data_IF_746012523035
#
_entry.id   IF_746012523035
#
_cell.length_a   1.000
_cell.length_b   1.000
_cell.length_c   1.000
_cell.angle_alpha   90.00
_cell.angle_beta   90.00
_cell.angle_gamma   90.00
#
_symmetry.space_group_name_H-M   'P 1'
#
loop_
_entity.id
_entity.type
_entity.pdbx_description
1 polymer ?
#
# COMPACT_ATOMS: atom_id res chain seq x y z
N UNK A 1 5.03 8.58 -7.12
CA UNK A 1 4.27 8.33 -6.25
C UNK A 1 4.72 6.84 -5.33
N UNK A 2 5.35 5.92 -5.92
CA UNK A 2 5.48 4.71 -5.61
C UNK A 2 6.85 4.52 -4.21
N UNK A 3 7.14 6.11 -4.84
CA UNK A 3 8.64 6.17 -3.74
C UNK A 3 8.49 7.19 -2.80
N UNK A 4 7.19 8.14 -3.14
CA UNK A 4 6.49 9.13 -1.45
C UNK A 4 5.85 7.71 -0.96
N UNK A 5 5.21 6.57 -0.98
CA UNK A 5 4.62 5.65 -0.44
C UNK A 5 5.75 4.90 0.16
N UNK A 6 7.08 4.52 -0.32
CA UNK A 6 7.92 4.19 0.45
C UNK A 6 8.80 4.55 1.46
N UNK A 7 8.94 6.03 1.31
CA UNK A 7 9.55 7.25 2.09
C UNK A 7 8.39 7.34 3.45
N UNK A 8 7.15 7.41 2.79
CA UNK A 8 6.30 7.08 4.27
C UNK A 8 6.10 6.25 5.04
N UNK A 9 5.96 5.21 4.23
CA UNK A 9 6.70 3.75 5.30
C UNK A 9 7.50 3.43 6.05
N UNK A 10 8.84 4.22 5.33
CA UNK A 10 10.40 4.46 6.26
C UNK A 10 9.63 5.43 7.57
N UNK A 11 8.89 6.46 7.30
CA UNK A 11 8.94 7.70 8.61
C UNK A 11 8.37 6.42 9.06
N UNK A 12 7.15 6.05 8.92
CA UNK A 12 6.03 4.96 9.87
C UNK A 12 6.53 4.32 10.58
N UNK A 13 8.15 3.42 10.09
CA UNK A 13 8.97 2.71 10.67
C UNK A 13 9.94 3.37 12.04
N UNK A 14 10.24 4.28 11.28
CA UNK A 14 11.14 4.57 12.26
C UNK A 14 10.79 5.92 13.38
N UNK A 15 9.81 6.34 13.17
CA UNK A 15 8.44 6.84 14.16
C UNK A 15 8.35 5.94 15.46
N UNK A 16 8.09 4.34 15.02
CA UNK A 16 7.65 3.26 15.79
C UNK A 16 9.02 2.81 16.74
N UNK A 17 9.99 3.48 16.32
CA UNK A 17 11.41 3.20 16.84
C UNK A 17 11.74 4.31 17.74
N UNK A 18 10.75 5.31 17.49
CA UNK A 18 11.47 6.60 18.49
C UNK A 18 12.14 7.43 17.97
N UNK A 19 12.71 7.38 16.82
CA UNK A 19 13.12 8.28 15.69
C UNK A 19 12.96 8.87 14.96
N UNK A 20 12.30 9.96 15.54
CA UNK A 20 12.05 11.59 14.50
C UNK A 20 12.88 12.30 14.04
N UNK A 21 13.50 11.32 12.91
CA UNK A 21 14.77 12.38 12.15
C UNK A 21 13.80 12.70 10.68
N UNK A 22 12.27 12.84 10.50
CA UNK A 22 11.73 12.72 9.67
C UNK A 22 10.13 13.83 9.82
N UNK A 23 10.33 14.75 10.60
CA UNK A 23 9.11 15.44 10.88
C UNK A 23 9.28 16.44 9.72
N UNK A 24 10.62 17.20 9.42
CA UNK A 24 10.32 18.83 8.47
C UNK A 24 9.21 17.63 6.92
N UNK A 25 8.36 18.48 6.49
CA UNK A 25 8.55 18.71 5.48
C UNK A 25 9.76 18.45 3.86
N UNK A 26 10.84 19.40 4.43
CA UNK A 26 12.07 19.09 4.07
C UNK A 26 13.02 17.96 4.37
N UNK A 27 12.88 17.74 5.15
CA UNK A 27 13.78 16.11 5.33
C UNK A 27 13.20 15.17 4.55
N UNK A 28 11.77 14.91 4.46
CA UNK A 28 11.02 14.28 3.56
C UNK A 28 10.82 14.10 2.19
N UNK A 29 11.27 15.06 1.79
CA UNK A 29 11.82 15.67 0.61
C UNK A 29 13.08 15.57 -0.03
N UNK A 30 13.86 14.95 1.31
CA UNK A 30 15.00 14.88 0.84
C UNK A 30 15.99 13.31 0.87
N UNK A 31 14.79 12.88 1.73
CA UNK A 31 14.73 11.34 1.65
C UNK A 31 14.34 10.82 0.38
N UNK A 32 12.89 11.66 -0.31
CA UNK A 32 12.91 11.12 -1.31
C UNK A 32 13.78 11.02 -2.76
N UNK A 33 14.59 12.45 -2.99
CA UNK A 33 15.78 12.26 -3.48
C UNK A 33 16.92 11.59 -3.46
N UNK A 34 17.21 10.97 -2.30
CA UNK A 34 17.81 9.92 -1.92
C UNK A 34 17.63 8.64 -2.90
N UNK A 35 15.94 8.30 -2.43
CA UNK A 35 15.83 6.94 -2.30
C UNK A 35 15.42 6.82 -3.81
N UNK A 36 15.10 8.08 -4.97
CA UNK A 36 14.92 8.03 -6.30
C UNK A 36 16.37 7.65 -6.80
N UNK A 37 17.58 8.33 -6.50
CA UNK A 37 19.11 8.10 -6.59
C UNK A 37 19.61 6.72 -6.63
N UNK A 38 19.02 6.31 -5.48
CA UNK A 38 19.41 5.13 -4.83
C UNK A 38 18.75 3.94 -5.81
N UNK A 39 17.70 4.07 -6.10
CA UNK A 39 17.05 3.17 -6.92
C UNK A 39 17.14 3.15 -8.46
N UNK A 40 17.32 4.59 -8.73
CA UNK A 40 18.12 4.64 -10.25
C UNK A 40 19.43 3.79 -10.05
N UNK A 41 20.49 3.98 -9.17
CA UNK A 41 21.37 3.50 -9.80
C UNK A 41 21.72 2.05 -9.65
N UNK A 42 20.85 1.49 -8.98
CA UNK A 42 20.41 0.19 -8.73
C UNK A 42 19.98 -0.39 -9.86
N UNK A 43 18.97 0.47 -10.93
CA UNK A 43 18.49 0.24 -11.94
C UNK A 43 19.84 -0.04 -12.95
N UNK A 44 20.72 1.00 -12.99
CA UNK A 44 21.91 0.59 -13.58
C UNK A 44 22.59 -0.33 -13.50
N UNK A 45 22.78 -0.99 -12.52
CA UNK A 45 23.89 -1.72 -11.89
C UNK A 45 23.59 -3.05 -12.01
N UNK A 46 22.16 -3.43 -12.09
CA UNK A 46 21.17 -4.26 -11.86
C UNK A 46 20.24 -4.96 -13.26
N UNK A 47 20.30 -4.91 -14.49
CA UNK A 47 19.49 -5.11 -15.50
C UNK A 47 19.50 -5.71 -15.54
N UNK A 48 20.09 -6.94 -15.04
CA UNK A 48 20.06 -8.15 -15.96
C UNK A 48 19.70 -9.32 -14.40
N UNK A 49 19.67 -8.96 -13.23
CA UNK A 49 19.20 -9.63 -11.90
C UNK A 49 17.67 -8.92 -11.92
N UNK A 50 17.04 -7.85 -12.35
CA UNK A 50 15.60 -7.48 -11.93
C UNK A 50 14.76 -8.48 -11.90
N UNK A 51 14.61 -9.85 -12.72
CA UNK A 51 13.38 -10.56 -12.22
C UNK A 51 13.94 -11.39 -11.00
N UNK A 52 14.92 -11.80 -10.94
CA UNK A 52 15.44 -12.25 -9.49
C UNK A 52 14.92 -11.30 -8.26
N UNK A 53 15.25 -10.08 -8.05
CA UNK A 53 14.94 -9.19 -7.40
C UNK A 53 13.53 -9.13 -7.40
N UNK A 54 12.66 -8.90 -8.75
CA UNK A 54 11.02 -8.92 -8.47
C UNK A 54 10.64 -10.07 -7.80
N UNK A 55 11.18 -10.91 -8.05
CA UNK A 55 10.38 -12.20 -7.52
C UNK A 55 10.62 -12.41 -5.79
N UNK A 56 11.93 -11.81 -5.79
CA UNK A 56 12.00 -12.24 -3.99
C UNK A 56 10.94 -10.95 -3.44
N UNK A 57 10.56 -9.69 -3.87
CA UNK A 57 10.06 -8.76 -3.78
C UNK A 57 8.81 -9.27 -3.78
N UNK A 58 8.13 -9.63 -5.05
CA UNK A 58 6.86 -10.54 -4.86
C UNK A 58 6.57 -11.41 -3.60
N UNK A 59 7.58 -11.98 -3.08
CA UNK A 59 7.19 -13.29 -1.86
C UNK A 59 7.06 -12.62 -0.81
N UNK A 60 7.77 -11.33 -0.80
CA UNK A 60 7.69 -10.09 0.61
C UNK A 60 6.20 -9.99 1.01
N UNK A 61 5.90 -9.38 -0.47
CA UNK A 61 4.34 -8.90 -0.42
C UNK A 61 3.58 -10.23 -0.12
N UNK A 62 3.67 -11.45 -0.35
CA UNK A 62 2.57 -12.40 -0.23
C UNK A 62 2.71 -12.55 0.93
N UNK A 63 4.15 -13.07 1.80
CA UNK A 63 4.25 -13.27 3.01
C UNK A 63 3.29 -11.87 3.97
N UNK A 64 3.49 -10.50 3.79
CA UNK A 64 2.62 -9.69 4.37
C UNK A 64 0.96 -9.67 4.08
N UNK A 65 0.70 -10.38 3.27
CA UNK A 65 -0.77 -10.40 2.62
C UNK A 65 -1.77 -11.55 3.30
N UNK A 66 -0.33 -12.75 3.76
CA UNK A 66 -0.77 -13.88 4.65
C UNK A 66 -0.88 -13.45 6.33
N UNK A 67 0.28 -12.67 6.43
CA UNK A 67 0.13 -11.98 7.40
C UNK A 67 -0.92 -11.10 8.09
N UNK A 68 -1.47 -10.50 7.64
CA UNK A 68 -2.61 -9.57 8.00
C UNK A 68 -4.07 -10.74 7.68
N UNK A 69 -4.06 -11.46 6.96
CA UNK A 69 -5.21 -12.47 7.49
C UNK A 69 -4.92 -13.82 8.50
N UNK A 70 -3.72 -14.07 8.58
CA UNK A 70 -3.72 -14.86 9.72
C UNK A 70 -3.52 -13.89 11.16
N UNK A 71 -3.02 -12.61 10.77
CA UNK A 71 -3.11 -11.91 12.23
C UNK A 71 -4.76 -11.57 12.44
N UNK A 72 -5.52 -11.17 11.75
CA UNK A 72 -7.25 -10.85 11.88
C UNK A 72 -7.26 -12.00 12.58
N UNK A 73 -7.29 -13.68 12.16
CA UNK A 73 -7.87 -15.05 12.50
C UNK A 73 -7.77 -15.31 13.84
N UNK A 74 -6.41 -14.90 14.41
CA UNK A 74 -5.58 -14.85 15.75
C UNK A 74 -6.60 -14.04 16.69
N UNK A 75 -7.02 -12.89 16.01
CA UNK A 75 -7.83 -11.52 16.75
C UNK A 75 -6.43 -10.67 17.61
N UNK A 76 -7.03 -9.85 18.41
CA UNK A 76 -6.13 -8.56 19.37
C UNK A 76 -5.45 -9.39 20.45
N UNK A 77 -4.44 -9.13 20.52
CA UNK A 77 -3.69 -10.07 21.56
C UNK A 77 -2.47 -8.77 22.03
N UNK A 78 -2.92 -7.62 21.99
CA UNK A 78 -2.38 -6.24 23.09
C UNK A 78 -3.73 -5.82 22.90
N UNK A 79 -3.25 -4.91 24.33
CA UNK A 79 -4.49 -3.95 25.27
C UNK A 79 -4.49 -2.73 24.00
N UNK A 80 -3.13 -2.45 23.27
CA UNK A 80 -3.10 -1.36 22.45
C UNK A 80 -3.82 -1.55 21.37
N UNK A 81 -3.62 -2.72 20.60
CA UNK A 81 -4.41 -2.97 19.46
C UNK A 81 -5.79 -3.14 19.75
N UNK A 82 -6.53 -3.32 20.91
CA UNK A 82 -8.15 -3.17 21.10
C UNK A 82 -8.47 -1.58 21.46
N UNK A 83 -7.65 -1.02 22.08
CA UNK A 83 -7.94 0.41 21.83
C UNK A 83 -7.74 1.60 20.61
N UNK A 84 -6.86 0.74 19.93
CA UNK A 84 -7.05 1.12 18.26
C UNK A 84 -8.08 0.87 17.55
N UNK A 85 -9.40 -0.19 17.94
CA UNK A 85 -10.53 -0.16 17.57
C UNK A 85 -10.44 -1.50 16.80
N UNK A 86 -9.10 -2.68 17.04
CA UNK A 86 -9.58 -3.97 16.78
C UNK A 86 -10.10 -4.83 17.82
N UNK A 87 -11.27 -5.26 17.02
CA UNK A 87 -12.33 -6.06 18.01
C UNK A 87 -11.63 -7.37 17.55
N UNK A 88 -11.05 -8.04 16.84
CA UNK A 88 -11.57 -9.37 16.04
C UNK A 88 -12.46 -9.21 14.70
N UNK A 89 -12.68 -10.70 14.59
CA UNK A 89 -13.78 -11.31 13.64
C UNK A 89 -15.35 -10.87 14.54
N UNK A 90 -15.72 -9.79 14.42
CA UNK A 90 -17.57 -9.60 14.84
C UNK A 90 -18.08 -9.05 13.61
N UNK A 91 -19.62 -9.89 13.69
CA UNK A 91 -20.67 -9.97 13.27
C UNK A 91 -21.03 -8.14 12.82
N UNK A 92 -21.10 -7.63 14.50
CA UNK A 92 -21.72 -6.28 14.70
C UNK A 92 -20.20 -5.16 14.33
N UNK A 93 -19.41 -5.40 13.75
CA UNK A 93 -18.48 -4.67 13.80
C UNK A 93 -18.72 -4.75 12.14
N UNK A 94 -18.58 -5.96 11.48
CA UNK A 94 -19.12 -5.86 9.62
C UNK A 94 -20.41 -5.11 9.52
N UNK A 95 -21.67 -5.63 10.26
CA UNK A 95 -22.61 -5.09 10.23
C UNK A 95 -22.69 -3.35 10.00
N UNK A 96 -21.89 -2.49 11.38
CA UNK A 96 -21.86 -1.35 10.99
C UNK A 96 -20.81 -0.55 10.17
N UNK A 97 -19.75 -1.59 9.54
CA UNK A 97 -19.16 -1.08 8.65
C UNK A 97 -19.93 -0.89 7.12
N UNK A 98 -20.41 -1.99 6.91
CA UNK A 98 -21.04 -2.35 5.83
C UNK A 98 -21.33 -0.68 4.43
N UNK A 99 -21.96 -0.05 5.28
CA UNK A 99 -23.00 1.63 4.34
C UNK A 99 -21.60 2.44 4.54
N UNK A 100 -22.07 2.90 3.50
CA UNK A 100 -20.48 4.15 3.55
C UNK A 100 -20.90 4.84 4.22
N UNK A 101 -20.14 6.05 4.60
CA UNK A 101 -19.75 7.18 5.34
C UNK A 101 -18.68 7.76 5.01
N UNK A 102 -19.26 8.92 3.93
CA UNK A 102 -18.08 9.76 3.47
C UNK A 102 -17.92 10.96 4.60
N UNK A 103 -16.84 11.13 5.09
CA UNK A 103 -16.54 12.51 5.95
C UNK A 103 -16.08 13.58 5.35
N UNK A 104 -15.92 14.73 5.72
CA UNK A 104 -15.80 15.84 5.15
C UNK A 104 -14.39 15.89 6.08
N UNK A 105 -13.09 16.27 5.33
CA UNK A 105 -11.96 16.32 5.90
C UNK A 105 -11.74 17.85 5.86
N UNK A 106 -11.82 18.45 7.60
CA UNK A 106 -11.85 19.38 8.27
C UNK A 106 -10.20 20.30 7.36
N UNK A 107 -9.32 19.56 7.67
CA UNK A 107 -7.96 20.03 7.53
C UNK A 107 -8.14 20.12 5.73
N UNK A 108 -8.07 19.76 5.30
CA UNK A 108 -7.91 19.71 3.36
C UNK A 108 -9.41 20.43 3.34
N UNK A 109 -10.25 20.60 3.88
CA UNK A 109 -11.73 21.01 3.02
C UNK A 109 -12.06 20.60 2.11
N UNK A 110 -12.02 18.83 2.04
CA UNK A 110 -12.17 18.08 0.95
C UNK A 110 -13.78 17.60 1.24
N UNK A 111 -14.68 17.38 0.85
CA UNK A 111 -15.58 16.10 0.85
C UNK A 111 -15.15 15.20 0.29
N UNK A 112 -14.90 14.31 0.90
CA UNK A 112 -14.79 12.73 0.61
C UNK A 112 -15.70 12.12 -0.18
N UNK A 113 -15.98 12.42 -1.81
CA UNK A 113 -16.93 11.67 -2.72
C UNK A 113 -16.79 10.41 -2.89
N UNK A 114 -17.75 8.95 -3.40
CA UNK A 114 -17.81 8.25 -4.06
C UNK A 114 -16.28 8.57 -5.42
N UNK A 115 -16.31 9.65 -6.24
CA UNK A 115 -15.51 9.49 -7.37
C UNK A 115 -14.34 9.89 -6.82
N UNK A 116 -13.91 10.25 -5.80
CA UNK A 116 -12.90 11.06 -4.98
C UNK A 116 -11.96 10.02 -4.80
N UNK A 117 -12.32 8.80 -3.42
CA UNK A 117 -12.38 7.31 -3.11
C UNK A 117 -11.80 6.99 -3.95
N UNK A 118 -12.50 6.52 -5.13
CA UNK A 118 -12.54 5.96 -6.53
C UNK A 118 -10.77 6.96 -6.99
N UNK A 119 -10.75 7.71 -7.05
CA UNK A 119 -9.47 8.17 -7.92
C UNK A 119 -7.98 7.94 -7.00
N UNK A 120 -8.04 7.83 -5.99
CA UNK A 120 -7.00 7.44 -4.93
C UNK A 120 -7.27 5.78 -4.80
N UNK A 121 -7.85 5.04 -5.36
CA UNK A 121 -8.08 3.71 -5.46
C UNK A 121 -7.26 3.12 -6.77
N UNK A 122 -8.04 4.13 -7.76
CA UNK A 122 -7.73 4.03 -9.19
C UNK A 122 -6.27 3.32 -9.69
N UNK A 123 -5.14 4.13 -9.18
CA UNK A 123 -3.46 3.74 -9.45
C UNK A 123 -3.54 2.68 -9.03
N UNK A 124 -4.27 1.78 -7.76
CA UNK A 124 -3.58 0.64 -7.57
C UNK A 124 -4.30 -0.39 -8.64
N UNK A 125 -5.18 -0.61 -9.22
CA UNK A 125 -5.75 -1.12 -10.36
C UNK A 125 -4.71 -1.35 -11.80
N UNK A 126 -3.94 -0.09 -12.01
CA UNK A 126 -3.33 0.08 -12.76
C UNK A 126 -2.28 -0.83 -13.30
N UNK A 127 -1.22 -0.70 -14.13
CA UNK A 127 -0.09 -1.54 -14.47
C UNK A 127 -0.98 -3.00 -14.83
N UNK A 128 -1.66 -3.57 -15.30
CA UNK A 128 -1.93 -4.54 -16.28
C UNK A 128 -0.64 -4.62 -17.62
N UNK A 129 -0.65 -3.67 -18.18
CA UNK A 129 0.36 -2.99 -19.30
C UNK A 129 1.52 -3.29 -19.00
N UNK A 130 2.30 -3.82 -17.18
CA UNK A 130 3.41 -3.97 -17.55
C UNK A 130 4.39 -5.52 -18.19
N UNK A 131 2.96 -6.40 -17.93
CA UNK A 131 3.62 -7.47 -18.73
C UNK A 131 3.72 -7.41 -20.25
N UNK A 132 3.15 -6.62 -20.98
CA UNK A 132 2.96 -6.53 -22.18
C UNK A 132 4.59 -5.88 -22.84
N UNK A 133 5.00 -5.11 -21.83
CA UNK A 133 6.31 -4.18 -22.20
C UNK A 133 7.44 -5.31 -22.13
N UNK A 134 7.34 -6.53 -21.45
CA UNK A 134 8.52 -7.61 -21.77
C UNK A 134 8.34 -8.79 -23.13
N UNK A 135 7.23 -8.34 -23.67
CA UNK A 135 6.94 -8.78 -24.78
C UNK A 135 7.96 -9.75 -25.99
N UNK A 136 9.10 -9.33 -25.84
CA UNK A 136 9.73 -9.11 -26.80
C UNK A 136 11.21 -10.43 -25.92
N UNK A 137 11.10 -10.86 -24.45
CA UNK A 137 12.33 -11.77 -23.80
C UNK A 137 10.65 -13.27 -23.68
N UNK A 138 9.85 -13.31 -23.96
CA UNK A 138 8.55 -14.52 -24.07
C UNK A 138 8.99 -15.32 -25.39
N UNK A 139 9.03 -16.56 -24.95
CA UNK A 139 9.36 -17.74 -26.16
C UNK A 139 7.82 -17.50 -26.97
N UNK A 140 6.44 -17.25 -26.25
CA UNK A 140 5.97 -17.60 -27.06
C UNK A 140 4.31 -15.96 -26.60
N UNK A 141 5.04 -15.08 -27.08
CA UNK A 141 4.10 -13.70 -26.51
C UNK A 141 2.79 -13.76 -26.87
N UNK A 142 2.54 -14.13 -27.93
CA UNK A 142 0.74 -14.44 -28.28
C UNK A 142 -0.15 -15.19 -27.84
N UNK A 143 0.10 -16.17 -26.92
CA UNK A 143 -0.21 -16.77 -25.73
C UNK A 143 -0.23 -16.54 -24.77
N UNK A 144 1.31 -16.34 -24.36
CA UNK A 144 1.54 -16.50 -22.82
C UNK A 144 1.02 -14.78 -22.14
N UNK A 145 1.10 -13.21 -23.15
CA UNK A 145 0.35 -12.66 -22.59
C UNK A 145 -0.74 -12.27 -22.44
N UNK A 146 -1.86 -12.99 -22.77
CA UNK A 146 -3.69 -13.11 -23.00
C UNK A 146 -3.88 -13.65 -21.28
N UNK A 147 -2.75 -14.66 -21.20
CA UNK A 147 -3.31 -15.82 -20.23
C UNK A 147 -2.63 -15.49 -18.78
N UNK A 148 -1.04 -14.53 -19.10
CA UNK A 148 -0.53 -14.57 -17.78
C UNK A 148 -1.49 -13.05 -17.28
N UNK A 149 -2.20 -12.27 -18.38
CA UNK A 149 -2.62 -10.95 -17.60
C UNK A 149 -4.17 -11.04 -17.43
N UNK A 150 -5.08 -12.28 -18.17
CA UNK A 150 -6.24 -12.53 -17.03
C UNK A 150 -6.07 -13.25 -16.27
N UNK A 151 -4.94 -14.23 -15.84
CA UNK A 151 -5.24 -14.71 -14.67
C UNK A 151 -4.72 -14.15 -13.49
N UNK A 152 -3.63 -12.56 -13.82
CA UNK A 152 -2.96 -11.99 -12.94
C UNK A 152 -4.26 -10.82 -12.38
N UNK A 153 -5.05 -10.40 -13.32
CA UNK A 153 -6.34 -9.73 -13.04
C UNK A 153 -6.99 -10.55 -11.93
N UNK A 154 -7.54 -11.80 -12.26
CA UNK A 154 -8.40 -12.63 -11.09
C UNK A 154 -8.06 -12.45 -10.12
N UNK A 155 -6.48 -12.88 -9.67
CA UNK A 155 -5.43 -12.90 -8.70
C UNK A 155 -5.57 -11.57 -7.78
N UNK A 156 -5.10 -10.41 -8.81
CA UNK A 156 -5.24 -9.67 -7.52
C UNK A 156 -6.79 -8.72 -7.60
N UNK A 157 -8.10 -8.82 -8.49
CA UNK A 157 -9.04 -8.73 -7.60
C UNK A 157 -9.40 -9.22 -6.43
N UNK A 158 -9.45 -10.99 -6.38
CA UNK A 158 -9.55 -11.61 -5.15
C UNK A 158 -8.43 -11.51 -3.85
N UNK A 159 -7.26 -10.70 -4.19
CA UNK A 159 -6.63 -10.44 -2.97
C UNK A 159 -7.30 -9.28 -2.51
N UNK A 160 -7.41 -8.30 -3.60
CA UNK A 160 -7.82 -6.71 -3.05
C UNK A 160 -9.66 -7.12 -2.14
N UNK A 161 -10.48 -7.69 -2.79
CA UNK A 161 -11.54 -8.60 -2.02
C UNK A 161 -11.13 -8.40 -0.74
N UNK A 162 -10.42 -9.61 -0.33
CA UNK A 162 -10.09 -10.41 1.37
C UNK A 162 -9.64 -9.39 2.16
N UNK A 163 -8.41 -8.11 1.31
CA UNK A 163 -8.14 -7.27 1.94
C UNK A 163 -9.02 -6.04 2.48
N UNK A 164 -10.11 -5.91 1.72
CA UNK A 164 -11.24 -4.81 2.58
C UNK A 164 -12.14 -5.32 3.21
N UNK A 165 -12.73 -6.76 3.15
CA UNK A 165 -13.66 -7.46 3.58
C UNK A 165 -12.95 -7.89 5.02
N UNK A 166 -11.76 -8.30 5.48
CA UNK A 166 -11.01 -8.63 6.23
C UNK A 166 -11.00 -7.49 7.56
N UNK A 167 -10.13 -6.52 7.47
CA UNK A 167 -10.49 -5.11 7.78
C UNK A 167 -11.97 -4.71 8.38
N UNK A 168 -13.01 -5.03 7.59
CA UNK A 168 -14.01 -4.14 7.24
C UNK A 168 -14.98 -4.90 8.52
N UNK A 169 -14.34 -6.39 8.78
CA UNK A 169 -15.20 -7.12 9.62
C UNK A 169 -13.99 -7.41 11.31
N UNK A 170 -13.11 -6.66 11.31
CA UNK A 170 -12.21 -7.38 12.22
C UNK A 170 -11.85 -5.77 13.38
N UNK A 171 -12.07 -4.27 12.57
CA UNK A 171 -11.28 -3.29 12.90
C UNK A 171 -12.73 -1.69 13.18
N UNK A 172 -12.64 -1.11 13.48
CA UNK A 172 -13.93 -0.46 13.79
C UNK A 172 -13.74 1.16 13.41
N UNK A 173 -14.43 1.66 12.45
CA UNK A 173 -14.53 3.35 11.89
C UNK A 173 -13.97 4.25 12.57
N UNK A 174 -13.71 4.31 13.84
CA UNK A 174 -13.43 5.42 14.60
C UNK A 174 -12.88 4.29 15.90
N UNK A 175 -11.62 5.27 16.48
CA UNK A 175 -11.26 4.87 17.87
C UNK A 175 -10.62 5.39 18.65
N UNK A 176 -10.62 5.46 19.80
CA UNK A 176 -9.60 6.73 20.32
C UNK A 176 -7.75 6.46 20.61
N UNK A 177 -7.92 4.48 20.89
CA UNK A 177 -6.43 4.58 20.38
C UNK A 177 -5.60 4.92 22.07
N UNK A 178 -6.33 5.42 23.03
CA UNK A 178 -6.04 5.86 24.30
C UNK A 178 -5.82 4.19 25.08
N UNK A 179 -5.27 4.04 25.89
CA UNK A 179 -5.26 2.85 26.67
C UNK A 179 -5.47 2.81 28.02
N UNK A 180 -5.64 4.43 29.02
CA UNK A 180 -6.45 4.23 29.49
C UNK A 180 -8.01 4.11 29.61
N UNK A 181 -8.32 5.18 29.02
CA UNK A 181 -9.41 5.10 28.53
C UNK A 181 -10.20 3.72 27.97
N UNK A 182 -9.54 3.01 27.09
CA UNK A 182 -9.85 1.56 27.06
C UNK A 182 -10.10 1.01 28.32
N UNK A 183 -9.18 1.05 29.23
CA UNK A 183 -9.84 0.36 30.73
C UNK A 183 -10.73 0.57 31.50
N UNK A 184 -11.16 2.25 31.56
CA UNK A 184 -11.80 2.46 32.34
C UNK A 184 -13.66 2.41 31.99
N UNK A 185 -13.66 2.49 30.74
CA UNK A 185 -15.18 2.73 30.01
C UNK A 185 -15.40 0.97 29.35
N UNK A 186 -14.35 -0.02 29.95
CA UNK A 186 -14.90 -1.59 29.66
C UNK A 186 -15.48 -1.60 28.13
N UNK A 187 -14.25 -1.08 27.40
CA UNK A 187 -14.76 -1.37 25.81
C UNK A 187 -15.83 -0.41 24.99
N UNK A 188 -16.49 0.51 25.56
CA UNK A 188 -17.21 1.32 25.06
C UNK A 188 -16.46 2.34 24.02
N UNK A 189 -15.58 2.14 23.37
CA UNK A 189 -14.56 3.12 22.46
C UNK A 189 -15.73 4.22 21.25
N UNK A 190 -16.61 3.63 20.91
CA UNK A 190 -17.56 3.69 19.95
C UNK A 190 -18.07 4.96 19.46
N UNK A 191 -17.83 6.15 20.30
CA UNK A 191 -18.63 7.49 20.06
C UNK A 191 -17.07 8.90 20.13
N UNK A 192 -16.78 8.91 19.13
CA UNK A 192 -15.76 10.62 19.05
C UNK A 192 -16.99 11.05 18.15
N UNK A 193 -18.12 11.26 18.53
CA UNK A 193 -19.00 11.91 17.61
C UNK A 193 -19.01 13.46 18.20
N UNK A 194 -17.93 13.44 19.52
CA UNK A 194 -18.05 15.02 20.06
C UNK A 194 -16.36 14.99 19.98
N UNK A 195 -15.46 14.28 19.69
CA UNK A 195 -13.93 14.46 20.04
C UNK A 195 -13.64 13.78 18.72
N UNK A 196 -12.54 14.51 18.27
CA UNK A 196 -11.43 13.98 16.97
C UNK A 196 -10.67 12.93 17.32
N UNK A 197 -10.95 11.66 16.53
CA UNK A 197 -10.22 9.94 16.95
C UNK A 197 -8.83 10.43 16.22
N UNK A 198 -7.82 9.46 16.68
CA UNK A 198 -6.48 9.65 15.73
C UNK A 198 -6.44 7.96 15.28
N UNK A 199 -7.38 7.25 15.93
CA UNK A 199 -7.29 5.37 15.39
C UNK A 199 -9.00 5.38 14.41
N UNK A 200 -8.69 3.86 14.28
CA UNK A 200 -9.55 3.37 13.11
C UNK A 200 -9.31 3.44 12.07
N UNK A 201 -10.47 2.69 11.31
CA UNK A 201 -10.21 2.40 9.76
C UNK A 201 -10.38 3.85 8.45
N UNK A 202 -10.68 4.74 9.71
CA UNK A 202 -10.72 6.27 8.91
C UNK A 202 -9.38 6.88 8.83
N UNK A 203 -8.67 6.98 9.90
CA UNK A 203 -7.78 7.74 10.34
C UNK A 203 -6.48 7.13 10.35
N UNK A 204 -6.57 5.97 10.82
CA UNK A 204 -5.31 5.36 11.21
C UNK A 204 -4.22 4.88 9.99
N UNK A 205 -2.96 5.42 9.64
CA UNK A 205 -2.24 5.08 8.36
C UNK A 205 -1.55 3.29 8.84
N UNK A 206 -1.35 3.28 10.47
CA UNK A 206 -1.04 1.98 10.79
C UNK A 206 -1.69 0.79 10.80
N UNK A 207 -2.95 0.62 10.31
CA UNK A 207 -3.94 -0.17 10.37
C UNK A 207 -3.54 -1.37 9.94
N UNK A 208 -2.95 -1.74 9.12
CA UNK A 208 -2.84 -2.96 8.73
C UNK A 208 -1.81 -3.77 10.03
N UNK A 209 -0.43 -2.72 10.48
CA UNK A 209 0.30 -3.40 11.48
C UNK A 209 -0.15 -3.56 12.57
N UNK A 210 -1.39 -3.32 12.94
CA UNK A 210 -2.00 -3.21 14.03
C UNK A 210 -2.86 -4.75 13.84
N UNK A 211 -3.41 -4.81 12.85
CA UNK A 211 -4.30 -6.42 12.78
C UNK A 211 -3.17 -7.51 12.20
N UNK A 212 -2.23 -7.25 11.83
CA UNK A 212 -1.36 -8.04 11.35
C UNK A 212 -0.85 -8.83 12.49
N UNK A 213 0.01 -10.40 12.10
CA UNK A 213 0.43 -11.20 13.59
C UNK A 213 1.51 -10.90 14.17
N UNK A 214 2.65 -10.16 13.21
CA UNK A 214 4.34 -9.23 13.25
C UNK A 214 4.11 -8.04 12.46
N UNK A 215 4.54 -6.99 12.98
CA UNK A 215 4.32 -5.33 12.24
C UNK A 215 4.88 -4.75 11.22
N UNK A 216 6.68 -5.98 11.65
CA UNK A 216 7.79 -5.37 10.91
C UNK A 216 7.29 -6.19 9.40
N UNK A 217 6.93 -7.24 9.11
CA UNK A 217 6.51 -8.00 8.09
C UNK A 217 5.57 -6.93 7.64
N UNK A 218 4.95 -6.15 7.79
CA UNK A 218 4.02 -5.45 6.78
C UNK A 218 5.04 -4.58 6.22
N UNK A 219 5.87 -4.05 6.97
CA UNK A 219 6.68 -3.08 6.79
C UNK A 219 7.50 -3.48 5.69
N UNK A 220 8.41 -4.80 5.29
CA UNK A 220 8.60 -5.29 4.09
C UNK A 220 7.59 -5.53 3.27
N UNK A 221 6.60 -6.15 3.24
CA UNK A 221 5.66 -5.94 2.25
C UNK A 221 5.40 -4.91 1.64
N UNK A 222 5.03 -3.74 2.53
CA UNK A 222 5.92 -1.92 1.45
C UNK A 222 5.77 -1.66 0.55
N UNK A 223 7.78 -1.75 1.50
CA UNK A 223 8.92 -1.60 0.88
C UNK A 223 8.44 -2.47 -0.46
N UNK A 224 8.77 -3.99 -0.02
CA UNK A 224 8.06 -4.90 -1.20
C UNK A 224 7.62 -4.29 -2.58
N UNK A 225 6.53 -3.88 -2.17
CA UNK A 225 5.59 -3.49 -3.21
C UNK A 225 6.00 -2.04 -3.68
N UNK A 226 6.17 -1.52 -3.18
CA UNK A 226 7.01 0.11 -3.35
C UNK A 226 7.36 0.11 -4.41
N UNK A 227 9.10 -0.34 -4.40
CA UNK A 227 10.37 -0.63 -4.46
C UNK A 227 10.12 -1.56 -6.14
N UNK A 228 9.12 -2.74 -5.95
CA UNK A 228 8.87 -3.34 -6.97
C UNK A 228 8.59 -2.77 -8.44
N UNK A 229 7.66 -2.20 -7.89
CA UNK A 229 6.52 -0.98 -9.22
C UNK A 229 7.51 0.20 -9.39
N UNK A 230 8.22 0.86 -8.46
CA UNK A 230 9.34 2.02 -8.88
C UNK A 230 10.78 1.16 -9.81
N UNK A 231 10.99 0.14 -9.53
CA UNK A 231 11.59 -0.37 -10.09
C UNK A 231 11.44 -0.55 -11.61
N UNK A 232 9.88 -1.14 -11.43
CA UNK A 232 9.56 -1.49 -13.49
C UNK A 232 9.15 0.05 -13.93
N UNK A 233 8.77 0.52 -13.20
CA UNK A 233 8.76 2.35 -14.03
C UNK A 233 9.99 2.61 -14.31
N UNK A 234 11.26 2.68 -13.90
CA UNK A 234 12.16 3.15 -13.99
C UNK A 234 13.24 2.41 -15.32
N UNK A 235 12.68 1.32 -15.72
CA UNK A 235 13.03 0.37 -16.67
C UNK A 235 12.40 0.47 -18.00
N UNK A 236 11.21 0.34 -17.68
CA UNK A 236 10.13 0.60 -18.74
C UNK A 236 10.18 2.05 -19.59
N UNK A 237 10.00 2.95 -18.74
CA UNK A 237 9.80 4.12 -19.34
C UNK A 237 10.93 4.30 -20.32
N UNK A 238 12.53 4.21 -20.13
CA UNK A 238 13.42 4.79 -21.25
C UNK A 238 13.27 3.70 -21.90
N UNK A 239 12.91 2.42 -21.70
CA UNK A 239 12.81 1.72 -22.91
C UNK A 239 12.02 1.75 -23.99
N UNK A 240 10.53 2.46 -23.47
CA UNK A 240 9.43 2.73 -24.58
C UNK A 240 9.94 3.70 -25.16
N UNK A 241 10.45 4.82 -24.05
CA UNK A 241 11.60 6.31 -25.19
C UNK A 241 12.27 6.35 -26.07
N UNK A 242 13.08 4.83 -25.99
CA UNK A 242 13.98 4.91 -27.13
C UNK A 242 13.32 4.10 -28.18
N UNK A 243 12.61 3.30 -27.97
CA UNK A 243 11.56 2.55 -29.11
C UNK A 243 10.74 3.55 -29.92
N UNK A 244 10.50 4.73 -29.17
CA UNK A 244 9.97 5.59 -29.68
C UNK A 244 10.98 6.40 -30.96
N UNK A 245 11.60 6.72 -30.03
CA UNK A 245 12.50 7.25 -31.02
C UNK A 245 13.58 6.73 -32.39
N UNK A 246 13.83 5.21 -32.28
CA UNK A 246 14.03 4.24 -32.95
C UNK A 246 12.66 4.53 -34.11
N UNK A 247 11.57 4.28 -34.48
CA UNK A 247 10.62 4.54 -34.56
C UNK A 247 10.28 5.71 -35.69
N UNK A 248 11.21 6.09 -34.85
CA UNK A 248 11.26 8.25 -35.79
C UNK A 248 9.44 8.63 -35.81
N UNK A 249 8.37 8.06 -34.36
CA UNK A 249 7.13 8.34 -34.24
C UNK A 249 7.28 9.85 -34.13
N UNK A 250 8.31 10.60 -33.13
CA UNK A 250 8.59 11.73 -32.87
C UNK A 250 10.05 12.05 -33.24
N UNK A 251 9.78 13.43 -34.27
CA UNK A 251 11.41 13.65 -34.58
C UNK A 251 12.44 14.62 -33.58
N UNK A 252 11.52 14.70 -32.19
CA UNK A 252 13.06 15.35 -31.59
C UNK A 252 13.18 14.01 -30.70
N UNK A 253 12.60 12.74 -30.51
CA UNK A 253 13.31 11.72 -29.47
C UNK A 253 14.39 10.61 -30.30
N UNK A 254 14.63 11.02 -31.60
CA UNK A 254 15.33 10.54 -32.31
C UNK A 254 17.15 10.84 -31.68
N UNK A 255 17.11 12.03 -30.68
CA UNK A 255 18.80 12.00 -30.01
C UNK A 255 18.90 11.71 -28.86
N UNK A 256 17.85 10.86 -27.83
CA UNK A 256 17.54 9.93 -27.22
C UNK A 256 18.05 8.84 -27.11
#
# INVERSE_FOLDING_TARGET
MNTIGFCSSLKLMLNSYNINILDGNFEFRALGVVSIITMSILCCIGMDREAEVQNALLIAIIIGIFNVIIGSCIGPTSISAKASGFTGFSMDTFRKNWYSDYRFDIENNIHHSFFTIFAIFFPSVTGIQAGANISGDLKDPSTSIPKGTLLSIVITITSYVILILVPGAVQLREASGIVDEYILNNGTYLNCSSRNCSKGLLYDQNLFQTIALSPTCIYFGCFGATLSTALTALVSVPKLLQRMGQDDVYPLLKYL
#
